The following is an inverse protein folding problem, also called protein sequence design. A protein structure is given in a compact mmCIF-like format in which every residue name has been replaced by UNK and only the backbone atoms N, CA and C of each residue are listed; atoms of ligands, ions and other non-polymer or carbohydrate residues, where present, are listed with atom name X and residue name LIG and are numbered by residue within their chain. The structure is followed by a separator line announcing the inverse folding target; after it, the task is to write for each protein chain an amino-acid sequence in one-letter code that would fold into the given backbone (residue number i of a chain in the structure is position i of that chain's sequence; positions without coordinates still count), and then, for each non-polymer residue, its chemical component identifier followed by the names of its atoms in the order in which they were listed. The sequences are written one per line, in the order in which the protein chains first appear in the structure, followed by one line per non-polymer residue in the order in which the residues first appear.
data_IF_609982031762
#
_entry.id   IF_609982031762
#
_cell.length_a   1.000
_cell.length_b   1.000
_cell.length_c   1.000
_cell.angle_alpha   90.00
_cell.angle_beta   90.00
_cell.angle_gamma   90.00
#
_symmetry.space_group_name_H-M   'P 1'
#
loop_
_entity.id
_entity.type
_entity.pdbx_description
1 polymer ?
#
# COMPACT_ATOMS: atom_id res chain seq x y z
N UNK A 1 4.82 51.33 -1.38
CA UNK A 1 6.18 50.84 -2.40
C UNK A 1 6.07 49.21 -1.68
N UNK A 2 5.54 48.38 -2.56
CA UNK A 2 5.60 46.93 -2.57
C UNK A 2 6.78 46.40 -2.66
N UNK A 3 7.49 45.65 -1.95
CA UNK A 3 8.69 44.69 -2.33
C UNK A 3 8.04 43.72 -2.91
N UNK A 4 7.79 43.18 -4.16
CA UNK A 4 7.71 41.75 -4.71
C UNK A 4 9.03 41.08 -4.06
N UNK A 5 8.51 39.97 -3.15
CA UNK A 5 9.50 38.88 -2.94
C UNK A 5 9.67 37.87 -3.91
N UNK A 6 10.85 38.26 -5.08
CA UNK A 6 11.65 37.38 -5.83
C UNK A 6 11.12 36.07 -5.50
N UNK A 7 10.59 35.30 -6.13
CA UNK A 7 10.43 33.34 -6.11
C UNK A 7 11.90 33.33 -6.63
N UNK A 8 12.53 32.47 -5.50
CA UNK A 8 14.22 32.10 -5.94
C UNK A 8 13.83 31.35 -7.28
N UNK A 9 14.57 31.42 -8.43
CA UNK A 9 14.64 30.82 -9.34
C UNK A 9 14.73 29.21 -8.98
N UNK A 10 14.23 27.61 -9.72
CA UNK A 10 14.86 27.04 -9.10
C UNK A 10 16.16 26.53 -10.16
N UNK A 11 16.86 26.47 -8.98
CA UNK A 11 18.01 26.28 -10.09
C UNK A 11 18.45 25.32 -10.67
N UNK A 12 18.83 25.20 -12.18
CA UNK A 12 19.16 24.08 -13.40
C UNK A 12 19.51 22.96 -12.88
N UNK A 13 20.03 22.61 -11.50
CA UNK A 13 20.59 21.51 -10.77
C UNK A 13 19.75 20.66 -10.20
N UNK A 14 18.77 21.50 -9.34
CA UNK A 14 17.76 20.54 -9.05
C UNK A 14 17.09 19.74 -9.63
N UNK A 15 16.70 20.36 -11.08
CA UNK A 15 15.79 19.72 -12.24
C UNK A 15 16.38 18.24 -12.75
N UNK A 16 18.01 18.85 -12.97
CA UNK A 16 19.03 17.37 -13.62
C UNK A 16 19.00 16.11 -12.24
N UNK A 17 18.89 16.75 -11.20
CA UNK A 17 18.44 15.44 -9.87
C UNK A 17 17.52 14.61 -10.08
N UNK A 18 16.25 15.67 -10.27
CA UNK A 18 14.81 14.89 -10.06
C UNK A 18 14.54 14.19 -11.04
N UNK A 19 15.11 14.98 -12.58
CA UNK A 19 14.81 13.91 -13.62
C UNK A 19 15.69 12.85 -13.86
N UNK A 20 16.66 12.67 -13.04
CA UNK A 20 17.70 11.38 -13.19
C UNK A 20 17.08 10.51 -11.57
N UNK A 21 15.87 10.96 -11.45
CA UNK A 21 15.81 10.31 -9.77
C UNK A 21 14.54 9.62 -10.75
N UNK A 22 14.24 10.41 -11.28
CA UNK A 22 13.01 9.77 -12.45
C UNK A 22 13.19 8.62 -13.27
N UNK A 23 14.12 8.94 -14.67
CA UNK A 23 15.03 8.19 -15.16
C UNK A 23 15.33 6.81 -14.33
N UNK A 24 16.00 7.07 -13.35
CA UNK A 24 16.69 5.69 -12.69
C UNK A 24 15.34 4.62 -11.94
N UNK A 25 14.44 5.21 -11.31
CA UNK A 25 13.06 4.89 -11.10
C UNK A 25 12.35 3.91 -11.88
N UNK A 26 12.15 4.91 -12.75
CA UNK A 26 11.39 3.93 -14.36
C UNK A 26 12.53 2.82 -15.02
N UNK A 27 13.57 3.37 -14.51
CA UNK A 27 14.67 1.89 -15.11
C UNK A 27 14.61 0.58 -14.10
N UNK A 28 14.25 1.51 -12.66
CA UNK A 28 14.69 0.27 -11.51
C UNK A 28 12.98 -0.45 -11.32
N UNK A 29 11.95 0.14 -11.56
CA UNK A 29 10.61 -0.67 -11.66
C UNK A 29 10.35 -1.40 -12.75
N UNK A 30 10.99 -1.19 -14.34
CA UNK A 30 10.72 -1.60 -15.40
C UNK A 30 11.78 -2.83 -15.58
N UNK A 31 13.26 -2.68 -15.17
CA UNK A 31 14.49 -3.58 -15.04
C UNK A 31 14.95 -4.62 -14.02
N UNK A 32 14.08 -4.41 -12.42
CA UNK A 32 14.23 -5.14 -11.74
C UNK A 32 13.56 -5.14 -10.68
N UNK A 33 12.08 -4.86 -10.55
CA UNK A 33 10.86 -4.71 -10.31
C UNK A 33 9.92 -5.97 -11.84
N UNK A 34 9.80 -4.75 -12.84
CA UNK A 34 8.83 -6.01 -13.98
C UNK A 34 9.68 -7.04 -14.13
N UNK A 35 11.26 -6.88 -14.07
CA UNK A 35 11.75 -9.03 -14.23
C UNK A 35 11.19 -9.93 -13.32
N UNK A 36 10.68 -9.47 -12.43
CA UNK A 36 9.80 -10.47 -11.56
C UNK A 36 8.47 -10.68 -11.40
N UNK A 37 8.07 -9.96 -12.58
CA UNK A 37 6.47 -10.49 -13.43
C UNK A 37 6.62 -11.64 -14.66
N UNK A 38 7.74 -11.64 -15.01
CA UNK A 38 7.82 -13.19 -16.06
C UNK A 38 7.08 -14.30 -15.27
N UNK A 39 5.30 -14.61 -15.79
CA UNK A 39 4.69 -15.94 -15.41
C UNK A 39 5.49 -17.00 -15.40
N UNK A 40 5.92 -17.60 -14.61
CA UNK A 40 5.94 -18.85 -14.58
C UNK A 40 4.56 -19.35 -13.67
N UNK A 41 4.01 -20.25 -14.16
CA UNK A 41 2.72 -21.01 -13.72
C UNK A 41 2.93 -21.40 -11.95
N UNK A 42 2.22 -20.38 -11.24
CA UNK A 42 3.01 -20.37 -10.20
C UNK A 42 1.78 -21.65 -9.24
N UNK A 43 2.58 -22.68 -8.70
CA UNK A 43 1.61 -23.25 -7.98
C UNK A 43 0.59 -22.58 -7.12
N UNK A 44 -0.09 -23.79 -6.46
CA UNK A 44 -1.52 -23.31 -6.53
C UNK A 44 -1.10 -21.69 -5.09
N UNK A 45 -1.77 -21.13 -5.01
CA UNK A 45 -1.45 -19.79 -4.12
C UNK A 45 -2.59 -19.99 -2.89
N UNK A 46 -2.22 -19.29 -2.08
CA UNK A 46 -3.42 -19.03 -1.11
C UNK A 46 -4.54 -17.95 -1.64
N UNK A 47 -6.09 -18.80 -1.03
CA UNK A 47 -6.92 -17.81 -1.50
C UNK A 47 -6.75 -16.33 -0.72
N UNK A 48 -7.60 -15.21 -1.48
CA UNK A 48 -7.85 -14.07 -0.49
C UNK A 48 -8.09 -14.20 0.93
N UNK A 49 -7.69 -13.86 2.11
CA UNK A 49 -8.85 -13.81 3.53
C UNK A 49 -8.87 -12.66 3.69
N UNK A 50 -10.27 -12.39 3.73
CA UNK A 50 -11.34 -11.34 3.77
C UNK A 50 -11.40 -11.08 5.47
N UNK A 51 -11.11 -12.06 6.12
CA UNK A 51 -10.92 -11.49 7.90
C UNK A 51 -9.59 -10.86 8.28
N UNK A 52 -8.85 -11.21 7.33
CA UNK A 52 -7.68 -9.99 7.22
C UNK A 52 -8.10 -8.30 7.20
N UNK A 53 -7.37 -7.41 8.04
CA UNK A 53 -7.28 -6.16 7.79
C UNK A 53 -6.53 -6.36 6.93
N UNK A 54 -6.88 -4.54 6.00
CA UNK A 54 -6.03 -4.05 4.94
C UNK A 54 -5.34 -2.60 4.65
N UNK A 55 -4.05 -2.75 5.56
CA UNK A 55 -3.15 -1.54 5.80
C UNK A 55 -3.34 -0.93 4.51
N UNK A 56 -3.63 0.62 4.61
CA UNK A 56 -3.44 1.59 3.60
C UNK A 56 -2.25 2.24 3.81
N UNK A 57 -1.61 1.71 2.39
CA UNK A 57 -0.16 2.03 2.09
C UNK A 57 -0.53 3.27 0.84
N UNK A 58 -1.31 3.49 -0.23
CA UNK A 58 -1.38 4.32 -1.00
C UNK A 58 -1.91 5.03 -0.56
N UNK A 59 -1.47 5.92 0.22
CA UNK A 59 -1.69 7.32 1.20
C UNK A 59 -0.14 7.60 1.66
N UNK A 60 0.87 7.02 2.16
CA UNK A 60 1.78 6.98 2.34
C UNK A 60 3.09 7.92 1.73
N UNK A 61 3.47 9.00 1.82
CA UNK A 61 4.60 9.77 1.57
C UNK A 61 5.60 9.22 0.67
N UNK A 62 6.70 8.31 1.43
CA UNK A 62 7.54 7.66 1.21
C UNK A 62 7.39 6.73 0.35
N UNK A 63 6.22 5.60 0.49
CA UNK A 63 5.83 4.77 -1.10
C UNK A 63 5.57 5.70 -2.15
N UNK A 64 4.83 6.96 -2.45
CA UNK A 64 4.10 7.20 -3.64
C UNK A 64 5.14 8.07 -4.17
N UNK A 65 6.54 8.58 -2.79
CA UNK A 65 7.60 9.21 -3.44
C UNK A 65 8.53 8.11 -4.65
N UNK A 66 8.27 6.76 -4.10
CA UNK A 66 8.85 5.40 -4.92
C UNK A 66 8.52 5.39 -6.25
N UNK A 67 7.25 5.90 -6.12
CA UNK A 67 6.71 6.01 -7.55
C UNK A 67 6.80 7.25 -8.52
N UNK A 68 7.25 7.95 -7.93
CA UNK A 68 7.25 9.78 -7.89
C UNK A 68 5.98 10.36 -8.07
N UNK A 69 5.25 9.70 -7.47
CA UNK A 69 4.13 10.57 -6.81
C UNK A 69 4.42 12.16 -5.44
N UNK A 70 4.09 12.64 -5.66
CA UNK A 70 4.47 13.82 -4.93
C UNK A 70 3.02 14.04 -4.39
N UNK A 71 3.23 13.99 -2.80
CA UNK A 71 1.87 14.67 -1.91
C UNK A 71 1.66 15.64 -1.47
N UNK A 72 3.11 16.39 -1.27
CA UNK A 72 2.37 17.74 -0.45
C UNK A 72 2.90 18.95 -1.48
N UNK A 73 2.81 18.79 -2.69
CA UNK A 73 2.62 19.56 -4.09
C UNK A 73 1.53 19.74 -4.83
N UNK A 74 2.27 20.22 -6.31
CA UNK A 74 0.64 20.00 -7.72
C UNK A 74 -0.25 18.87 -7.51
N UNK A 75 -0.33 17.22 -6.53
CA UNK A 75 -0.70 16.35 -7.48
C UNK A 75 -1.46 15.75 -6.14
N UNK A 76 -1.14 16.62 -4.79
CA UNK A 76 -2.47 16.58 -3.56
C UNK A 76 -3.77 16.77 -4.23
N UNK A 77 -4.66 17.06 -4.96
CA UNK A 77 -5.89 17.18 -5.13
C UNK A 77 -6.23 14.94 -5.89
N UNK A 78 -5.29 15.12 -7.21
CA UNK A 78 -5.28 13.92 -7.90
C UNK A 78 -4.72 12.93 -6.43
N UNK A 79 -4.12 13.00 -5.88
CA UNK A 79 -3.45 11.80 -4.66
C UNK A 79 -4.73 11.96 -3.94
N UNK A 80 -5.18 12.75 -4.03
CA UNK A 80 -7.06 12.39 -2.56
C UNK A 80 -7.78 11.90 -3.16
N UNK A 81 -8.02 12.01 -4.32
CA UNK A 81 -9.53 11.22 -5.38
C UNK A 81 -8.67 9.91 -5.70
N UNK A 82 -7.16 9.49 -6.03
CA UNK A 82 -6.92 8.27 -6.22
C UNK A 82 -7.02 7.56 -4.76
N UNK A 83 -6.64 8.33 -3.84
CA UNK A 83 -6.94 7.35 -2.36
C UNK A 83 -8.31 6.85 -2.13
N UNK A 84 -9.50 7.83 -2.06
CA UNK A 84 -10.51 7.51 -2.14
C UNK A 84 -10.65 6.22 -3.17
N UNK A 85 -10.93 6.25 -3.97
CA UNK A 85 -10.94 5.05 -5.10
C UNK A 85 -10.60 4.06 -4.82
N UNK A 86 -8.96 3.95 -4.30
CA UNK A 86 -8.81 2.84 -3.43
C UNK A 86 -8.96 2.47 -2.49
N UNK A 87 -9.97 3.19 -1.65
CA UNK A 87 -10.24 3.48 -0.36
C UNK A 87 -11.75 2.51 -0.65
N UNK A 88 -12.51 2.80 -1.36
CA UNK A 88 -13.72 2.16 -2.07
C UNK A 88 -13.17 0.43 -2.23
N UNK A 89 -12.18 0.45 -2.98
CA UNK A 89 -11.86 -1.06 -3.32
C UNK A 89 -11.50 -1.84 -1.87
N UNK A 90 -10.48 -0.82 -1.19
CA UNK A 90 -9.86 -1.81 0.31
C UNK A 90 -11.22 -2.18 0.71
N UNK A 91 -12.28 -1.25 1.11
CA UNK A 91 -13.27 -1.37 2.01
C UNK A 91 -13.61 -2.98 1.07
N UNK A 92 -14.68 -3.08 0.37
CA UNK A 92 -15.25 -4.17 -0.21
C UNK A 92 -13.74 -5.42 -0.43
N UNK A 93 -12.92 -5.81 -0.23
CA UNK A 93 -11.96 -6.48 0.36
C UNK A 93 -11.96 -7.40 1.74
N UNK A 94 -11.89 -6.40 2.59
CA UNK A 94 -12.20 -6.91 4.04
C UNK A 94 -12.99 -6.81 4.87
N UNK A 95 -13.48 -7.72 5.64
CA UNK A 95 -14.64 -8.14 6.24
C UNK A 95 -13.61 -7.66 7.81
N UNK A 96 -12.91 -7.17 8.31
CA UNK A 96 -12.49 -6.54 9.10
C UNK A 96 -12.37 -5.04 8.90
N UNK A 97 -11.05 -3.78 9.52
CA UNK A 97 -10.95 -2.97 9.04
C UNK A 97 -9.60 -2.47 8.48
N UNK A 98 -9.53 -1.16 8.15
CA UNK A 98 -8.60 -0.63 6.95
C UNK A 98 -7.80 -0.39 8.64
N UNK A 99 -6.32 -0.32 7.95
CA UNK A 99 -5.40 0.18 8.96
C UNK A 99 -4.42 0.79 8.39
N UNK A 100 -4.80 2.15 9.32
CA UNK A 100 -4.25 3.73 8.71
C UNK A 100 -2.67 4.19 9.61
N UNK A 101 -1.64 4.11 9.39
CA UNK A 101 -0.22 4.61 10.24
C UNK A 101 -0.92 6.08 10.89
N UNK A 102 -0.34 5.97 12.04
CA UNK A 102 -1.00 7.02 13.22
C UNK A 102 -0.22 8.43 12.24
N UNK A 103 0.70 7.92 11.78
CA UNK A 103 1.96 8.87 10.78
C UNK A 103 1.90 10.08 10.79
N UNK A 104 0.42 9.06 9.55
CA UNK A 104 -0.07 9.86 8.33
C UNK A 104 -0.74 11.39 8.79
N UNK A 105 -1.51 10.85 9.78
CA UNK A 105 -2.22 12.49 10.57
C UNK A 105 -1.08 13.67 10.51
N UNK A 106 -0.12 13.24 10.72
CA UNK A 106 1.02 13.78 10.49
C UNK A 106 1.91 14.35 9.69
N UNK A 107 2.05 13.22 9.27
CA UNK A 107 3.22 13.65 7.44
C UNK A 107 2.65 14.49 6.34
N UNK A 108 0.90 13.70 5.99
CA UNK A 108 0.19 14.23 5.64
C UNK A 108 -0.72 15.75 5.19
N UNK A 109 -0.57 16.40 4.71
CA UNK A 109 -1.49 17.51 4.47
C UNK A 109 -2.55 17.61 4.62
N UNK A 110 -3.03 16.90 3.60
CA UNK A 110 -4.34 16.72 2.71
C UNK A 110 -5.31 15.83 4.27
N UNK A 111 -4.71 14.97 4.84
CA UNK A 111 -5.09 13.75 5.80
C UNK A 111 -6.41 14.17 6.33
N UNK A 112 -6.23 15.01 6.63
CA UNK A 112 -7.62 15.55 7.39
C UNK A 112 -9.31 15.52 6.88
N UNK A 113 -8.63 16.30 5.36
CA UNK A 113 -9.64 16.10 4.08
C UNK A 113 -10.17 14.93 4.14
N UNK A 114 -9.04 13.61 3.97
CA UNK A 114 -8.99 12.74 3.69
C UNK A 114 -9.98 12.00 4.44
N UNK A 115 -9.64 11.84 6.05
CA UNK A 115 -10.37 11.25 7.27
C UNK A 115 -12.28 12.33 7.17
N UNK A 116 -11.75 13.35 6.58
CA UNK A 116 -13.52 13.97 6.83
C UNK A 116 -14.38 12.68 5.39
N UNK A 117 -13.54 13.06 3.85
CA UNK A 117 -14.53 12.27 3.23
C UNK A 117 -14.87 10.56 3.62
N UNK A 118 -14.13 9.97 4.63
CA UNK A 118 -14.22 8.40 5.46
C UNK A 118 -15.22 8.50 6.46
N UNK A 119 -15.35 10.13 7.33
CA UNK A 119 -15.83 9.56 8.59
C UNK A 119 -16.78 8.43 8.76
N UNK A 120 -17.80 8.48 7.73
CA UNK A 120 -18.96 7.46 8.06
C UNK A 120 -18.27 6.03 8.39
N UNK A 121 -17.14 5.61 7.49
CA UNK A 121 -16.12 4.36 8.08
C UNK A 121 -15.58 4.73 9.25
N UNK A 122 -15.32 5.47 10.04
CA UNK A 122 -14.39 5.40 11.25
C UNK A 122 -16.19 5.22 12.53
N UNK A 123 -16.86 5.89 12.18
CA UNK A 123 -18.02 5.42 12.97
C UNK A 123 -18.78 4.10 13.02
N UNK A 124 -18.44 3.70 11.78
CA UNK A 124 -18.71 2.40 11.59
C UNK A 124 -17.92 1.11 11.97
N UNK A 125 -16.56 1.79 12.77
CA UNK A 125 -15.44 1.18 12.99
C UNK A 125 -14.66 0.14 12.25
N UNK A 126 -14.77 0.43 10.74
CA UNK A 126 -14.32 0.47 9.32
C UNK A 126 -12.78 0.47 9.16
N UNK A 127 -12.59 1.22 9.85
CA UNK A 127 -10.96 2.46 10.31
C UNK A 127 -10.71 2.15 11.18
N UNK A 128 -9.27 2.11 11.65
CA UNK A 128 -8.54 2.25 12.48
C UNK A 128 -7.19 2.57 12.59
N UNK A 129 -6.75 4.05 13.74
CA UNK A 129 -5.25 3.62 13.52
C UNK A 129 -4.33 2.92 13.73
N UNK A 130 -2.92 2.94 13.66
CA UNK A 130 -2.03 2.20 14.41
C UNK A 130 -0.98 2.73 14.34
N UNK A 131 -0.56 2.61 15.70
CA UNK A 131 0.47 3.27 16.77
C UNK A 131 1.05 2.11 18.10
N UNK A 132 2.03 2.50 18.14
CA UNK A 132 2.62 1.14 19.38
C UNK A 132 2.55 1.76 20.24
N UNK A 133 1.68 3.11 20.93
CA UNK A 133 0.79 3.89 21.78
C UNK A 133 -0.67 4.50 21.31
N UNK A 134 -1.42 3.94 22.30
CA UNK A 134 -2.72 4.51 22.17
C UNK A 134 -2.88 5.74 22.28
N UNK A 135 -2.38 6.79 22.88
CA UNK A 135 -2.77 8.28 22.88
C UNK A 135 -1.87 8.71 21.85
N UNK A 136 -2.76 9.53 20.94
CA UNK A 136 -2.27 10.35 19.52
C UNK A 136 -1.35 11.42 20.03
N UNK A 137 -0.75 12.20 21.21
CA UNK A 137 -0.21 13.21 21.58
C UNK A 137 1.11 12.56 22.23
N UNK A 138 1.00 11.00 22.72
CA UNK A 138 2.37 10.64 23.24
C UNK A 138 2.71 10.10 22.18
N UNK A 139 2.20 9.40 20.88
CA UNK A 139 2.81 8.83 19.48
C UNK A 139 3.58 9.96 19.10
N UNK A 140 3.19 11.11 19.12
CA UNK A 140 3.50 12.53 18.30
C UNK A 140 4.82 12.89 19.18
N UNK A 141 5.13 12.56 20.34
CA UNK A 141 6.16 13.31 21.16
C UNK A 141 7.37 12.08 21.30
N UNK A 142 7.09 10.89 21.00
CA UNK A 142 7.74 9.64 20.45
C UNK A 142 8.56 10.07 19.13
N UNK A 143 7.47 10.36 18.29
CA UNK A 143 7.82 10.61 16.89
C UNK A 143 8.51 12.09 16.39
N UNK A 144 8.49 12.99 17.87
CA UNK A 144 9.53 14.03 17.91
C UNK A 144 10.83 14.28 17.96
N UNK A 145 10.97 12.97 18.82
CA UNK A 145 12.21 12.07 19.17
C UNK A 145 12.64 11.66 18.12
N UNK A 146 12.26 10.48 17.23
CA UNK A 146 12.54 10.06 16.19
C UNK A 146 13.05 11.13 14.95
N UNK A 147 12.49 12.13 15.32
CA UNK A 147 13.14 12.91 13.71
C UNK A 147 13.51 14.49 14.49
N UNK A 148 14.40 14.29 15.60
CA UNK A 148 14.79 15.92 16.59
C UNK A 148 15.93 16.41 15.84
N UNK A 149 16.39 15.50 15.03
CA UNK A 149 17.60 16.44 13.76
C UNK A 149 17.13 16.55 12.49
N UNK A 150 15.30 16.55 12.12
CA UNK A 150 15.08 16.80 10.81
C UNK A 150 14.57 18.21 10.64
N UNK A 151 15.29 19.44 10.02
CA UNK A 151 14.90 20.68 9.79
C UNK A 151 13.35 20.50 9.48
N UNK A 152 12.83 19.82 8.58
CA UNK A 152 11.24 19.43 8.29
C UNK A 152 10.37 18.25 9.27
N UNK A 153 10.42 18.77 10.13
CA UNK A 153 9.74 17.42 11.23
C UNK A 153 8.72 17.86 11.26
N UNK A 154 7.97 16.89 10.90
CA UNK A 154 6.49 17.05 10.76
C UNK A 154 5.96 16.92 11.94
N UNK A 155 6.02 16.34 13.17
CA UNK A 155 5.44 16.19 14.26
C UNK A 155 5.63 17.32 15.34
N UNK A 156 6.42 18.30 15.06
CA UNK A 156 6.87 19.55 15.64
C UNK A 156 5.68 20.70 16.09
N UNK A 157 5.11 20.91 14.86
CA UNK A 157 4.08 21.77 14.76
C UNK A 157 2.39 20.79 14.74
N UNK A 158 2.14 19.65 14.70
CA UNK A 158 1.32 19.04 14.10
C UNK A 158 0.19 19.15 15.30
N UNK A 159 -0.98 19.94 14.74
CA UNK A 159 -1.77 19.67 16.37
C UNK A 159 -2.73 19.00 16.06
N UNK A 160 -3.28 17.92 16.96
CA UNK A 160 -4.69 16.94 16.97
C UNK A 160 -5.71 17.77 16.56
N UNK A 161 -6.71 17.49 15.48
CA UNK A 161 -7.95 18.22 15.34
C UNK A 161 -8.87 17.32 14.50
N UNK A 162 -10.01 17.46 14.46
CA UNK A 162 -11.06 17.07 14.34
C UNK A 162 -11.38 15.37 13.90
N UNK A 163 -11.50 14.47 13.43
CA UNK A 163 -11.94 13.03 13.50
C UNK A 163 -10.58 12.03 14.65
N UNK A 164 -9.55 12.87 14.20
CA UNK A 164 -8.38 12.29 15.29
C UNK A 164 -8.84 12.30 16.90
N UNK A 165 -9.77 13.33 17.62
CA UNK A 165 -9.63 13.53 19.06
C UNK A 165 -10.87 12.79 19.18
N UNK A 166 -11.79 12.08 18.63
CA UNK A 166 -13.19 11.28 18.22
C UNK A 166 -13.04 9.48 19.01
N UNK A 167 -13.95 9.70 20.18
CA UNK A 167 -13.75 8.04 20.42
C UNK A 167 -14.57 6.91 19.33
N UNK A 168 -15.01 7.60 18.56
CA UNK A 168 -14.64 6.36 18.04
C UNK A 168 -13.91 6.27 16.77
N UNK A 169 -12.84 6.97 16.35
CA UNK A 169 -11.75 6.14 15.67
C UNK A 169 -10.78 5.04 16.84
N UNK A 170 -10.93 3.95 16.13
CA UNK A 170 -10.20 3.07 17.26
C UNK A 170 -8.55 2.67 17.41
N UNK A 171 -7.88 2.26 18.04
CA UNK A 171 -6.55 1.93 17.93
C UNK A 171 -6.42 0.90 17.95
N UNK A 172 -5.64 0.64 17.10
CA UNK A 172 -4.95 -0.88 17.04
C UNK A 172 -3.73 -1.04 17.54
N UNK A 173 -3.57 -1.77 17.81
CA UNK A 173 -2.02 -1.82 18.79
C UNK A 173 -1.12 -2.36 17.86
N UNK A 174 0.03 -2.26 18.23
CA UNK A 174 1.60 -2.26 17.44
C UNK A 174 2.00 -3.23 17.79
N UNK A 175 2.60 -4.51 18.38
CA UNK A 175 3.15 -5.36 19.37
C UNK A 175 4.90 -5.35 19.28
N UNK A 176 5.00 -5.29 17.41
CA UNK A 176 6.48 -5.59 16.97
C UNK A 176 7.54 -5.11 17.87
N UNK A 177 8.33 -5.60 18.29
CA UNK A 177 9.60 -4.50 18.57
C UNK A 177 10.23 -3.89 17.29
N UNK A 178 10.37 -2.75 17.89
CA UNK A 178 10.38 -1.20 16.97
C UNK A 178 11.12 -1.91 15.53
N UNK A 179 10.63 -0.98 14.29
CA UNK A 179 10.04 -1.38 13.39
C UNK A 179 11.69 -0.93 12.09
N UNK A 180 12.48 -0.58 12.96
CA UNK A 180 13.72 0.00 12.89
C UNK A 180 14.89 -0.91 13.55
N UNK A 181 14.48 -1.93 14.35
CA UNK A 181 15.29 -2.91 14.68
C UNK A 181 15.13 -4.40 13.65
N UNK A 182 13.67 -4.15 13.20
CA UNK A 182 13.51 -5.42 12.46
C UNK A 182 14.26 -5.04 10.58
N UNK A 183 14.22 -3.33 10.47
CA UNK A 183 14.81 -3.22 9.35
C UNK A 183 15.98 -3.18 9.35
N UNK A 184 16.60 -3.32 11.15
CA UNK A 184 18.28 -2.63 10.54
C UNK A 184 18.94 -4.07 10.57
N UNK A 185 17.98 -5.50 11.00
CA UNK A 185 18.42 -7.16 10.27
C UNK A 185 18.13 -6.98 9.01
N UNK A 186 16.97 -6.73 8.47
CA UNK A 186 17.33 -6.71 7.02
C UNK A 186 18.15 -6.11 6.28
N UNK A 187 18.94 -4.75 7.16
CA UNK A 187 19.49 -4.17 6.31
C UNK A 187 20.62 -4.57 5.83
N UNK A 188 21.45 -5.50 7.25
CA UNK A 188 22.81 -5.70 7.28
C UNK A 188 22.68 -6.83 6.37
N UNK A 189 22.02 -7.82 5.77
CA UNK A 189 22.15 -9.21 5.20
C UNK A 189 21.91 -8.07 3.33
N UNK A 190 21.06 -7.09 3.29
CA UNK A 190 20.42 -6.71 2.23
C UNK A 190 22.45 -6.16 1.54
N UNK A 191 23.16 -5.39 2.58
CA UNK A 191 24.06 -5.08 2.07
C UNK A 191 25.98 -6.43 1.66
N UNK A 192 25.39 -7.54 2.07
CA UNK A 192 26.26 -9.20 1.86
C UNK A 192 26.15 -9.23 0.56
N UNK A 193 27.02 -9.82 -0.26
CA UNK A 193 27.70 -10.30 -1.57
C UNK A 193 26.11 -11.03 -2.16
N UNK A 194 25.27 -10.67 -3.03
CA UNK A 194 23.84 -11.10 -3.73
C UNK A 194 22.96 -10.68 -2.82
N UNK A 195 22.97 -9.61 -1.87
CA UNK A 195 22.01 -8.89 -1.24
C UNK A 195 21.69 -7.35 -2.24
N UNK A 196 20.30 -6.72 -2.23
CA UNK A 196 20.09 -5.75 -2.83
C UNK A 196 20.67 -4.87 -2.39
N UNK A 197 21.10 -4.57 -1.64
CA UNK A 197 21.84 -2.95 -1.40
C UNK A 197 23.40 -3.10 -1.95
N UNK A 198 23.81 -4.41 -2.12
CA UNK A 198 25.35 -5.13 -2.12
C UNK A 198 25.70 -4.07 -3.11
N UNK A 199 25.19 -3.55 -4.59
CA UNK A 199 25.83 -2.48 -5.48
C UNK A 199 25.85 -1.27 -4.74
N UNK A 200 25.24 -0.87 -4.09
CA UNK A 200 25.03 0.77 -3.44
C UNK A 200 26.70 0.17 -2.31
N UNK A 201 26.63 -0.38 -1.30
CA UNK A 201 27.56 -0.79 -0.93
C UNK A 201 29.00 -0.72 -1.16
N UNK A 202 29.23 -1.52 -2.75
CA UNK A 202 30.22 -1.66 -3.24
C UNK A 202 30.86 0.21 -4.43
N UNK A 203 29.43 0.55 -4.74
CA UNK A 203 29.31 1.53 -4.95
C UNK A 203 30.54 3.02 -4.25
N UNK A 204 29.21 2.74 -3.22
CA UNK A 204 30.07 3.54 -1.88
C UNK A 204 31.38 3.26 -1.88
N UNK A 205 31.65 2.37 -1.45
CA UNK A 205 33.77 1.80 -1.10
C UNK A 205 34.26 2.45 -2.32
N UNK A 206 34.23 2.54 -3.57
CA UNK A 206 34.86 2.68 -4.41
C UNK A 206 34.86 4.00 -4.79
N UNK A 207 33.76 4.61 -4.20
CA UNK A 207 33.71 6.47 -4.01
C UNK A 207 34.74 7.24 -2.76
N UNK A 208 34.58 6.04 -1.92
CA UNK A 208 35.48 6.80 -0.72
C UNK A 208 36.59 6.47 -0.04
N UNK A 209 37.12 7.65 0.09
CA UNK A 209 39.11 7.56 -0.14
C UNK A 209 40.05 7.11 0.89
N UNK A 210 39.11 6.49 2.04
CA UNK A 210 39.37 5.15 2.93
C UNK A 210 39.77 4.05 2.78
N UNK A 211 40.42 3.50 3.66
CA UNK A 211 41.12 2.22 3.72
C UNK A 211 39.71 1.30 3.31
N UNK A 212 39.96 0.13 2.57
CA UNK A 212 39.47 -0.92 1.74
C UNK A 212 38.34 -1.73 3.51
N UNK A 213 37.55 -1.82 3.59
CA UNK A 213 36.47 -2.15 4.03
C UNK A 213 35.68 -1.28 5.02
N UNK A 214 36.82 -0.06 5.17
CA UNK A 214 35.58 0.71 6.03
C UNK A 214 34.52 1.96 6.01
N UNK A 215 34.65 1.30 4.48
CA UNK A 215 32.56 1.83 3.93
C UNK A 215 31.39 0.98 4.22
N UNK A 216 31.85 -0.28 4.00
CA UNK A 216 31.15 -1.36 4.64
C UNK A 216 30.84 -1.59 5.74
N UNK A 217 31.85 -1.48 6.37
CA UNK A 217 31.68 -1.49 8.25
C UNK A 217 30.71 -0.72 8.62
N UNK A 218 30.88 1.47 7.83
CA UNK A 218 29.73 2.17 8.24
C UNK A 218 28.74 1.91 7.72
N UNK A 219 28.21 1.15 6.87
CA UNK A 219 27.23 1.11 6.42
C UNK A 219 26.40 0.03 6.98
N UNK A 220 27.25 -1.17 7.48
CA UNK A 220 26.47 -1.78 8.18
C UNK A 220 26.17 -1.92 9.87
N UNK A 221 26.52 -0.34 9.95
CA UNK A 221 26.49 0.15 11.78
C UNK A 221 25.25 1.33 11.43
N UNK A 222 25.01 1.45 10.36
CA UNK A 222 24.19 2.88 10.08
C UNK A 222 22.38 2.26 10.98
N UNK A 223 22.38 1.16 11.53
CA UNK A 223 21.15 0.81 12.64
C UNK A 223 21.42 1.61 13.63
N UNK A 224 23.19 1.27 14.14
CA UNK A 224 23.44 2.46 15.31
C UNK A 224 23.72 3.39 15.20
N UNK A 225 23.94 4.35 14.29
CA UNK A 225 24.43 5.34 13.95
C UNK A 225 23.15 6.27 13.87
N UNK A 226 22.16 5.59 13.01
CA UNK A 226 20.76 6.44 13.78
C UNK A 226 20.52 6.69 15.02
N UNK A 227 21.08 6.26 15.82
CA UNK A 227 20.97 6.53 17.53
C UNK A 227 19.51 6.54 17.63
N UNK A 228 18.53 5.98 17.42
CA UNK A 228 16.85 5.65 17.68
C UNK A 228 16.03 6.81 16.56
N UNK A 229 16.92 7.18 15.38
CA UNK A 229 16.08 7.81 14.64
C UNK A 229 15.38 7.30 13.94
N UNK A 230 14.22 7.62 13.33
CA UNK A 230 13.31 6.82 12.30
C UNK A 230 14.47 5.64 11.04
N UNK A 231 14.15 5.15 10.71
CA UNK A 231 15.00 4.08 9.35
C UNK A 231 14.51 4.63 8.02
N UNK A 232 14.42 5.86 8.10
CA UNK A 232 13.58 6.59 6.85
C UNK A 232 15.20 6.67 5.81
N UNK A 233 14.73 7.17 4.55
CA UNK A 233 16.08 7.25 3.41
C UNK A 233 16.68 8.53 3.93
N UNK A 234 15.92 9.27 3.97
CA UNK A 234 16.37 10.86 4.28
C UNK A 234 17.61 10.72 5.31
N UNK A 235 17.40 10.14 6.35
CA UNK A 235 17.92 9.75 7.82
C UNK A 235 19.10 8.77 7.13
N UNK A 236 18.76 7.84 6.68
CA UNK A 236 19.73 6.69 5.92
C UNK A 236 20.95 7.74 5.79
N UNK A 237 19.94 8.32 4.76
CA UNK A 237 21.38 9.04 3.34
C UNK A 237 22.32 9.94 4.20
N UNK A 238 21.65 10.49 5.30
CA UNK A 238 22.53 11.78 6.37
C UNK A 238 23.75 11.08 7.43
N UNK A 239 23.77 9.82 7.25
CA UNK A 239 24.85 9.07 7.56
C UNK A 239 25.57 8.36 6.36
N UNK A 240 25.54 8.23 5.55
CA UNK A 240 26.11 7.70 4.60
C UNK A 240 27.30 8.57 4.25
N UNK A 241 29.08 7.49 4.23
CA UNK A 241 30.30 8.55 3.79
C UNK A 241 29.86 9.27 2.70
N UNK A 242 29.78 8.75 1.52
CA UNK A 242 29.40 9.54 0.59
C UNK A 242 28.34 9.97 -0.27
N UNK A 243 27.49 10.58 -1.06
CA UNK A 243 26.73 10.87 -1.60
C UNK A 243 25.91 9.69 -2.57
N UNK A 244 24.73 9.01 -2.32
CA UNK A 244 24.61 8.32 -3.09
C UNK A 244 24.19 8.77 -4.90
N UNK A 245 24.52 7.53 -5.83
CA UNK A 245 23.88 8.26 -6.94
C UNK A 245 22.37 8.34 -7.26
N UNK A 246 21.68 8.73 -8.11
CA UNK A 246 20.42 8.42 -8.57
C UNK A 246 19.67 6.86 -8.24
N UNK A 247 20.06 6.02 -8.88
CA UNK A 247 19.91 4.76 -9.22
C UNK A 247 20.09 4.36 -7.76
N UNK A 248 21.16 4.64 -7.30
CA UNK A 248 21.54 3.98 -5.41
C UNK A 248 20.29 4.70 -4.66
N UNK A 249 20.39 5.90 -4.77
CA UNK A 249 19.03 6.26 -3.49
C UNK A 249 17.46 5.91 -3.86
N UNK A 250 17.31 5.71 -5.16
CA UNK A 250 15.96 4.87 -5.19
C UNK A 250 15.86 3.45 -5.06
N UNK A 251 17.50 2.55 -5.45
CA UNK A 251 17.32 1.57 -5.12
C UNK A 251 17.38 1.49 -3.81
N UNK A 252 17.84 2.44 -2.37
CA UNK A 252 18.12 2.16 -1.13
C UNK A 252 16.36 2.71 -1.08
N UNK A 253 15.62 3.79 -1.38
CA UNK A 253 14.27 4.45 -0.95
C UNK A 253 13.29 3.07 -1.59
N UNK A 254 13.75 2.18 -2.43
CA UNK A 254 12.47 1.31 -2.16
C UNK A 254 13.01 -0.05 -1.21
N UNK A 255 14.21 -0.07 -1.13
CA UNK A 255 14.68 -1.06 0.04
C UNK A 255 13.77 -1.02 1.63
N UNK A 256 13.54 0.15 2.05
CA UNK A 256 13.53 1.12 3.17
C UNK A 256 12.00 1.00 3.55
N UNK A 257 11.19 1.35 1.76
CA UNK A 257 9.64 1.21 1.54
C UNK A 257 9.21 -0.43 2.12
N UNK A 258 10.07 -0.84 1.15
CA UNK A 258 9.86 -2.65 1.20
C UNK A 258 9.66 -2.85 2.43
N UNK A 259 10.94 -3.09 3.32
CA UNK A 259 11.41 -3.23 4.64
C UNK A 259 10.06 -2.70 5.54
N UNK A 260 9.31 -1.54 5.65
CA UNK A 260 8.66 -0.84 6.21
C UNK A 260 7.43 -1.65 6.16
N UNK A 261 6.86 -2.15 4.60
CA UNK A 261 5.32 -2.36 4.58
C UNK A 261 5.58 -4.10 5.09
N UNK A 262 6.34 -4.68 4.70
CA UNK A 262 6.59 -6.17 5.34
C UNK A 262 6.67 -6.63 6.97
N UNK A 263 7.27 -5.39 7.47
CA UNK A 263 7.07 -5.19 9.06
C UNK A 263 5.74 -4.80 9.57
N UNK A 264 5.03 -4.31 8.64
CA UNK A 264 3.75 -3.62 9.25
C UNK A 264 2.59 -5.44 8.79
N UNK A 265 3.07 -6.05 7.62
CA UNK A 265 1.98 -6.98 6.85
C UNK A 265 2.40 -7.96 7.97
N UNK A 266 3.66 -8.09 8.56
CA UNK A 266 3.20 -9.38 9.00
C UNK A 266 3.39 -8.94 11.14
N UNK A 267 3.26 -7.94 10.90
CA UNK A 267 3.06 -7.99 12.85
C UNK A 267 1.41 -7.36 12.69
N UNK A 268 0.45 -7.05 11.92
CA UNK A 268 -0.85 -6.96 11.99
C UNK A 268 -1.63 -8.03 11.28
N UNK A 269 -0.71 -8.98 11.16
CA UNK A 269 -1.50 -10.13 9.86
C UNK A 269 -1.86 -8.78 8.93
N UNK A 270 -1.60 -7.91 8.23
CA UNK A 270 -2.62 -7.07 7.21
C UNK A 270 -2.27 -8.01 5.80
N UNK A 271 -2.86 -7.24 5.17
CA UNK A 271 -2.78 -7.28 3.22
C UNK A 271 -2.85 -6.27 2.97
N UNK A 272 -2.03 -5.52 1.68
CA UNK A 272 -2.34 -4.28 1.29
C UNK A 272 -2.91 -4.68 -0.32
N UNK A 273 -3.23 -3.49 -0.69
CA UNK A 273 -3.53 -3.56 -2.32
C UNK A 273 -2.69 -3.40 -3.10
N UNK A 274 -2.70 -4.35 -4.21
CA UNK A 274 -1.37 -4.18 -5.47
C UNK A 274 -2.33 -3.58 -6.61
N UNK A 275 -1.44 -3.29 -7.84
CA UNK A 275 -1.60 -2.79 -9.26
C UNK A 275 -2.93 -1.70 -8.96
N UNK A 276 -2.38 -0.77 -8.37
CA UNK A 276 -2.96 0.39 -8.48
C UNK A 276 -2.79 1.36 -9.38
N UNK A 277 -3.99 2.65 -9.81
CA UNK A 277 -3.49 3.42 -11.06
C UNK A 277 -2.53 4.52 -10.71
N UNK A 278 -2.14 4.68 -9.58
CA UNK A 278 -0.87 4.97 -9.58
C UNK A 278 0.79 4.56 -9.00
N UNK A 279 0.35 2.84 -9.51
CA UNK A 279 1.63 2.39 -9.60
C UNK A 279 1.30 1.37 -8.53
N UNK A 280 1.84 0.31 -9.16
CA UNK A 280 1.70 -1.33 -8.09
C UNK A 280 1.82 -0.91 -6.48
N UNK A 281 2.59 0.17 -5.91
CA UNK A 281 2.34 0.78 -4.45
C UNK A 281 3.06 -0.60 -3.30
N UNK A 282 3.62 -1.70 -3.70
CA UNK A 282 4.13 -2.99 -2.82
C UNK A 282 5.50 -2.72 -2.53
N UNK A 283 6.63 -1.66 -3.62
CA UNK A 283 7.63 -1.39 -3.38
C UNK A 283 8.38 -2.84 -3.57
N UNK A 284 7.80 -3.76 -4.71
CA UNK A 284 8.70 -5.08 -5.08
C UNK A 284 8.56 -5.97 -3.73
N UNK A 285 7.15 -6.08 -2.78
CA UNK A 285 6.54 -7.24 -2.54
C UNK A 285 5.90 -7.97 -3.46
N UNK A 286 6.49 -9.07 -3.43
CA UNK A 286 5.79 -10.16 -4.59
C UNK A 286 5.24 -11.42 -3.45
N UNK A 287 4.29 -12.21 -4.27
CA UNK A 287 3.71 -13.65 -3.41
C UNK A 287 4.76 -14.32 -3.19
N UNK A 288 6.47 -14.28 -3.97
CA UNK A 288 7.26 -14.86 -3.75
C UNK A 288 7.76 -14.61 -2.25
N UNK A 289 7.63 -13.39 -1.65
CA UNK A 289 8.41 -13.10 -0.82
C UNK A 289 8.09 -13.81 0.25
N UNK A 290 8.89 -14.08 1.32
CA UNK A 290 8.26 -14.92 2.41
C UNK A 290 7.28 -14.55 3.25
N UNK A 291 6.15 -14.90 3.25
CA UNK A 291 5.16 -14.71 4.65
C UNK A 291 4.35 -13.72 3.54
N UNK A 292 4.36 -13.19 2.51
CA UNK A 292 3.30 -12.19 1.90
C UNK A 292 2.23 -13.15 0.88
N UNK A 293 2.53 -14.33 1.07
CA UNK A 293 1.36 -15.65 0.59
C UNK A 293 0.02 -14.79 0.83
N UNK A 294 -1.11 -14.51 -0.12
CA UNK A 294 -2.63 -14.20 0.17
C UNK A 294 -2.64 -12.82 0.70
N UNK A 295 -1.26 -11.93 1.24
CA UNK A 295 -1.38 -10.39 1.08
C UNK A 295 -1.56 -9.34 0.02
N UNK A 296 -1.75 -9.51 -0.93
CA UNK A 296 -1.48 -8.25 -2.08
C UNK A 296 -2.72 -8.70 -3.05
N UNK A 297 -3.66 -8.30 -2.56
CA UNK A 297 -5.08 -8.17 -4.01
C UNK A 297 -4.86 -7.41 -4.35
N UNK A 298 -4.66 -7.59 -6.08
CA UNK A 298 -4.67 -6.80 -7.13
C UNK A 298 -5.81 -6.42 -7.08
N UNK A 299 -6.00 -4.47 -7.01
CA UNK A 299 -7.17 -3.59 -7.00
C UNK A 299 -7.72 -3.49 -8.71
N UNK A 300 -7.08 -3.69 -9.33
CA UNK A 300 -6.98 -3.71 -11.05
C UNK A 300 -8.17 -5.03 -11.70
N UNK A 301 -8.08 -6.03 -10.90
CA UNK A 301 -8.55 -7.56 -10.73
C UNK A 301 -10.12 -7.18 -9.97
N UNK A 302 -10.12 -6.96 -8.44
CA UNK A 302 -11.37 -6.09 -8.01
C UNK A 302 -12.28 -5.55 -9.09
N UNK A 303 -11.38 -4.09 -9.72
CA UNK A 303 -12.09 -3.43 -10.19
C UNK A 303 -12.93 -4.12 -11.72
N UNK A 304 -11.92 -5.03 -12.74
CA UNK A 304 -12.40 -5.91 -13.57
C UNK A 304 -13.57 -7.47 -13.24
N UNK A 305 -13.68 -7.69 -12.01
CA UNK A 305 -14.72 -8.18 -11.25
C UNK A 305 -16.62 -7.23 -11.31
N UNK A 306 -15.73 -6.22 -10.63
CA UNK A 306 -16.79 -5.01 -10.45
C UNK A 306 -17.33 -4.40 -11.87
N UNK A 307 -16.98 -4.59 -13.17
CA UNK A 307 -17.10 -4.49 -14.25
C UNK A 307 -17.61 -5.23 -14.68
N UNK A 308 -17.64 -6.65 -14.82
CA UNK A 308 -18.34 -7.94 -15.14
C UNK A 308 -19.54 -8.46 -14.36
N UNK A 309 -19.53 -7.71 -13.18
CA UNK A 309 -20.95 -7.95 -12.40
C UNK A 309 -21.90 -6.73 -12.94
N UNK A 310 -21.44 -5.57 -13.54
CA UNK A 310 -22.07 -4.42 -13.62
C UNK A 310 -22.46 -3.16 -12.69
N UNK A 311 -21.58 -3.33 -11.61
CA UNK A 311 -21.59 -2.32 -10.42
C UNK A 311 -20.46 -1.57 -10.25
N UNK A 312 -19.40 -1.68 -11.31
CA UNK A 312 -18.04 -0.53 -11.35
C UNK A 312 -18.74 0.97 -10.37
N UNK A 313 -19.82 1.59 -11.66
CA UNK A 313 -19.62 2.54 -11.97
C UNK A 313 -20.92 3.02 -10.57
N UNK A 314 -21.27 2.10 -9.59
CA UNK A 314 -22.12 2.41 -8.67
C UNK A 314 -21.05 2.51 -7.40
N UNK A 315 -20.12 1.55 -7.52
CA UNK A 315 -19.24 1.52 -6.49
C UNK A 315 -18.34 2.76 -6.65
N UNK A 316 -17.39 3.27 -7.39
CA UNK A 316 -16.89 4.29 -7.98
C UNK A 316 -17.75 5.50 -7.73
N UNK A 317 -18.93 5.46 -7.65
CA UNK A 317 -19.31 7.32 -8.07
C UNK A 317 -20.79 7.10 -7.49
N UNK A 318 -21.21 6.15 -7.31
CA UNK A 318 -22.79 6.65 -6.90
C UNK A 318 -22.91 6.03 -4.98
N UNK A 319 -22.30 5.07 -4.83
CA UNK A 319 -22.46 4.24 -3.55
C UNK A 319 -22.21 5.30 -2.27
N UNK A 320 -22.29 5.01 -1.47
CA UNK A 320 -22.33 5.84 -0.17
C UNK A 320 -21.26 5.08 0.73
N UNK A 321 -20.70 5.48 2.13
CA UNK A 321 -19.93 4.44 2.40
C UNK A 321 -20.54 3.48 3.09
N UNK A 322 -22.03 3.42 3.83
CA UNK A 322 -22.64 2.70 4.39
C UNK A 322 -23.53 1.48 3.58
N UNK A 323 -23.36 2.00 1.90
CA UNK A 323 -23.96 0.75 1.15
C UNK A 323 -22.44 0.19 0.48
N UNK A 324 -21.54 0.94 0.64
CA UNK A 324 -20.31 -0.13 0.00
C UNK A 324 -20.02 -1.13 1.75
N UNK A 325 -20.27 -1.21 2.66
CA UNK A 325 -20.41 -1.43 4.00
C UNK A 325 -21.47 -2.52 3.83
N UNK A 326 -22.33 -2.52 3.60
CA UNK A 326 -23.51 -3.40 3.13
C UNK A 326 -23.10 -4.42 2.14
N UNK A 327 -22.62 -4.10 0.70
CA UNK A 327 -22.04 -4.57 -0.26
C UNK A 327 -21.44 -5.93 0.08
N UNK A 328 -20.13 -5.00 0.86
CA UNK A 328 -18.70 -5.64 1.38
C UNK A 328 -19.82 -6.95 2.28
N UNK A 329 -20.65 -6.75 3.40
CA UNK A 329 -21.26 -7.95 4.06
C UNK A 329 -22.07 -8.82 3.76
N UNK A 330 -22.26 -8.98 2.37
CA UNK A 330 -23.22 -9.62 2.05
C UNK A 330 -22.27 -10.77 1.75
N UNK A 331 -23.20 -11.86 1.76
CA UNK A 331 -22.49 -13.64 1.97
C UNK A 331 -21.94 -13.65 0.37
N UNK A 332 -22.73 -13.65 -0.57
CA UNK A 332 -22.79 -13.48 -1.86
C UNK A 332 -21.99 -12.54 -2.87
N UNK A 333 -21.50 -11.37 -1.91
CA UNK A 333 -20.41 -10.73 -2.39
C UNK A 333 -19.11 -11.27 -2.11
N UNK A 334 -18.86 -12.18 -1.21
CA UNK A 334 -17.98 -12.88 -0.12
C UNK A 334 -17.58 -13.84 -1.30
N UNK A 335 -18.38 -14.97 -1.54
CA UNK A 335 -18.63 -16.31 -2.74
C UNK A 335 -18.20 -15.60 -4.02
N UNK A 336 -17.94 -14.37 -4.34
CA UNK A 336 -17.77 -13.50 -5.64
C UNK A 336 -16.35 -13.24 -5.28
N UNK A 337 -15.88 -12.66 -4.29
CA UNK A 337 -14.73 -12.31 -4.21
C UNK A 337 -13.49 -13.42 -4.38
N UNK A 338 -13.85 -14.67 -3.72
CA UNK A 338 -13.05 -15.39 -3.29
C UNK A 338 -12.82 -16.20 -4.36
N UNK A 339 -13.86 -16.11 -5.11
CA UNK A 339 -13.51 -16.81 -6.32
C UNK A 339 -12.79 -16.00 -7.57
N UNK A 340 -12.72 -14.70 -7.14
CA UNK A 340 -12.40 -13.43 -7.87
C UNK A 340 -10.22 -13.80 -7.70
N UNK A 341 -9.82 -14.08 -6.53
CA UNK A 341 -8.95 -14.26 -6.37
C UNK A 341 -8.06 -15.59 -5.82
N UNK A 342 -9.46 -16.93 -6.44
CA UNK A 342 -8.91 -18.17 -7.00
C UNK A 342 -8.16 -18.28 -8.11
N UNK A 343 -7.04 -18.35 -8.71
CA UNK A 343 -6.69 -18.72 -9.90
C UNK A 343 -7.08 -19.67 -10.44
N UNK A 344 -8.41 -20.96 -10.14
CA UNK A 344 -8.44 -21.89 -10.53
C UNK A 344 -10.06 -21.66 -10.74
N UNK A 345 -10.42 -20.20 -10.13
CA UNK A 345 -12.03 -20.25 -10.22
C UNK A 345 -12.52 -19.11 -11.06
N UNK A 346 -11.32 -18.64 -11.37
CA UNK A 346 -11.65 -17.36 -12.15
C UNK A 346 -12.18 -17.26 -13.73
N UNK A 347 -12.12 -18.23 -14.12
CA UNK A 347 -12.91 -18.57 -15.60
C UNK A 347 -14.42 -18.81 -14.73
N UNK A 348 -14.63 -20.09 -14.25
CA UNK A 348 -15.68 -19.89 -13.66
C UNK A 348 -16.98 -18.80 -13.41
N UNK A 349 -16.10 -18.77 -12.86
CA UNK A 349 -17.06 -16.56 -12.34
C UNK A 349 -17.46 -15.64 -14.01
N UNK A 350 -16.75 -15.90 -14.65
CA UNK A 350 -16.54 -15.40 -15.61
C UNK A 350 -18.08 -15.61 -16.35
N UNK A 351 -17.87 -17.69 -16.40
CA UNK A 351 -18.62 -17.99 -17.36
C UNK A 351 -20.51 -17.68 -16.73
N UNK A 352 -20.57 -17.53 -14.99
CA UNK A 352 -21.54 -17.20 -14.56
C UNK A 352 -21.88 -15.77 -14.68
N UNK A 353 -20.96 -15.10 -14.83
CA UNK A 353 -21.13 -13.66 -15.31
C UNK A 353 -21.82 -13.31 -16.63
N UNK A 354 -21.13 -14.34 -17.62
CA UNK A 354 -21.92 -13.88 -18.70
C UNK A 354 -23.47 -15.09 -19.02
N UNK A 355 -23.60 -15.75 -18.51
CA UNK A 355 -25.03 -16.21 -18.17
C UNK A 355 -25.68 -15.41 -17.57
N UNK A 356 -25.71 -14.86 -16.55
CA UNK A 356 -26.39 -13.71 -15.72
C UNK A 356 -26.65 -12.34 -16.92
N UNK A 357 -25.64 -11.95 -17.17
CA UNK A 357 -25.81 -10.81 -18.30
C UNK A 357 -26.53 -10.94 -19.63
N UNK A 358 -26.69 -12.32 -19.12
CA UNK A 358 -27.91 -12.49 -20.96
C UNK A 358 -29.25 -12.98 -20.83
N UNK A 359 -29.00 -12.37 -18.98
CA UNK A 359 -30.63 -12.75 -18.41
C UNK A 359 -31.55 -11.34 -18.80
N UNK A 360 -33.24 -11.38 -18.83
CA UNK A 360 -33.75 -10.26 -19.09
C UNK A 360 -33.31 -9.53 -17.53
N UNK A 361 -33.43 -10.13 -16.29
CA UNK A 361 -32.91 -9.36 -15.26
C UNK A 361 -31.75 -8.46 -14.85
N UNK A 362 -30.47 -8.99 -15.13
CA UNK A 362 -29.55 -8.23 -15.57
C UNK A 362 -29.69 -6.68 -15.51
N UNK A 363 -29.07 -5.56 -15.41
CA UNK A 363 -29.31 -4.13 -15.05
C UNK A 363 -27.54 -3.47 -14.98
N UNK A 364 -27.04 -2.66 -15.35
CA UNK A 364 -26.17 -2.01 -14.54
C UNK A 364 -26.59 -0.97 -13.57
N UNK A 365 -26.14 -1.45 -12.58
CA UNK A 365 -26.07 -0.86 -11.58
C UNK A 365 -26.25 0.40 -11.18
N UNK A 366 -27.20 1.10 -10.73
CA UNK A 366 -27.35 2.69 -10.25
C UNK A 366 -27.69 3.07 -9.13
N UNK A 367 -28.16 1.72 -8.00
CA UNK A 367 -29.10 1.47 -6.75
C UNK A 367 -28.16 0.64 -6.25
N UNK A 368 -28.33 0.26 -4.90
CA UNK A 368 -28.07 -0.91 -3.74
C UNK A 368 -28.26 -1.74 -4.13
N UNK A 369 -29.88 -1.86 -4.75
CA UNK A 369 -30.31 -3.19 -4.49
C UNK A 369 -30.08 -3.56 -6.15
N UNK A 370 -29.40 -2.87 -6.88
CA UNK A 370 -29.49 -3.47 -8.39
C UNK A 370 -27.93 -4.07 -8.01
N UNK A 371 -27.44 -3.04 -7.59
CA UNK A 371 -26.15 -4.04 -7.66
C UNK A 371 -26.16 -5.74 -6.40
N UNK A 372 -27.04 -5.02 -5.53
CA UNK A 372 -27.00 -6.51 -4.48
C UNK A 372 -27.38 -7.57 -5.82
N UNK A 373 -28.91 -7.52 -6.08
CA UNK A 373 -29.15 -8.41 -7.12
C UNK A 373 -28.37 -8.79 -8.39
N UNK A 374 -27.36 -8.06 -8.74
CA UNK A 374 -26.47 -8.42 -9.60
C UNK A 374 -25.75 -9.79 -9.04
N UNK A 375 -25.10 -9.41 -7.72
CA UNK A 375 -24.32 -10.09 -7.17
C UNK A 375 -24.82 -11.45 -6.52
N UNK A 376 -26.16 -11.72 -6.06
CA UNK A 376 -26.60 -12.71 -5.93
C UNK A 376 -26.91 -13.53 -7.14
N UNK A 377 -27.37 -12.89 -8.40
CA UNK A 377 -27.26 -13.54 -9.22
C UNK A 377 -26.29 -14.33 -9.77
N UNK A 378 -25.06 -13.74 -9.91
CA UNK A 378 -23.64 -14.53 -9.71
C UNK A 378 -23.50 -15.80 -9.17
N UNK A 379 -23.37 -15.05 -7.92
CA UNK A 379 -22.96 -16.08 -7.04
C UNK A 379 -23.99 -17.36 -7.12
N UNK A 380 -25.39 -16.98 -6.64
CA UNK A 380 -26.34 -18.66 -7.10
C UNK A 380 -26.22 -19.12 -8.55
N UNK A 381 -25.41 -18.97 -9.41
CA UNK A 381 -24.88 -19.25 -10.92
C UNK A 381 -23.90 -20.11 -11.04
N UNK A 382 -22.85 -19.71 -9.77
CA UNK A 382 -21.55 -20.37 -9.85
C UNK A 382 -21.84 -21.32 -8.80
N UNK A 383 -23.05 -21.44 -7.85
CA UNK A 383 -22.97 -22.72 -7.01
C UNK A 383 -23.99 -23.64 -7.74
N UNK A 384 -24.87 -23.21 -8.67
CA UNK A 384 -25.38 -24.20 -9.53
C UNK A 384 -24.29 -24.96 -10.63
N UNK A 385 -23.39 -24.22 -11.21
CA UNK A 385 -22.42 -24.86 -12.09
C UNK A 385 -21.13 -25.78 -11.01
N UNK A 386 -20.92 -25.59 -10.05
CA UNK A 386 -20.14 -26.26 -9.03
C UNK A 386 -21.05 -27.56 -8.86
N UNK A 387 -22.21 -27.50 -8.58
CA UNK A 387 -23.05 -28.99 -8.66
C UNK A 387 -23.22 -29.76 -9.36
N UNK A 388 -23.49 -28.97 -10.87
CA UNK A 388 -23.93 -29.83 -11.95
C UNK A 388 -21.83 -30.68 -12.40
N UNK A 389 -20.85 -30.07 -12.25
CA UNK A 389 -19.62 -30.56 -12.54
C UNK A 389 -18.97 -31.67 -11.18
N UNK A 390 -19.97 -31.95 -10.12
CA UNK A 390 -19.52 -32.81 -9.68
C UNK A 390 -20.79 -34.34 -10.07
N UNK A 391 -21.81 -33.85 -10.26
CA UNK A 391 -23.25 -34.64 -10.53
C UNK A 391 -22.38 -35.30 -12.22
N UNK A 392 -21.42 -35.09 -13.07
CA UNK A 392 -21.23 -35.94 -14.36
C UNK A 392 -19.71 -36.47 -13.55
N UNK A 393 -19.58 -36.02 -12.49
CA UNK A 393 -18.03 -37.52 -12.16
C UNK A 393 -18.82 -38.34 -11.73
N UNK A 394 -20.30 -38.71 -11.25
CA UNK A 394 -20.48 -39.66 -10.50
C UNK A 394 -21.34 -41.28 -11.03
N UNK A 395 -21.42 -40.71 -12.29
CA UNK A 395 -22.46 -41.66 -12.70
C UNK A 395 -21.71 -42.87 -14.13
N UNK A 396 -20.34 -42.73 -13.92
CA UNK A 396 -19.41 -44.01 -14.83
C UNK A 396 -18.16 -44.63 -13.54
N UNK A 397 -19.64 -45.51 -12.92
CA UNK A 397 -18.98 -47.17 -12.29
C UNK A 397 -19.87 -47.65 -11.67
#
# INVERSE_FOLDING_TARGET
MGEELERPAPTQRVWARRDAFVAARDIYVTAVLGGTSQSSPAAAGSALKRERPLFVQYTNPEILACYGVDVNERHAALTLTQALDATRLAVLLTERHLLIPASYIFEIHWYPIFLGCVEPLVRAGALRYVAPVPDLADYREMKVHEYRRDPHNPYRHAGLRGICADPDFRWAPRHGGGTAAGIGELWRAALEPGGELHRVARGTARRWHRPRGRAERLLARTPERLEGQAFIARFVERTLPVPLSPAESTSLAFFLSRSYLRSYLLDLDAAILSDLPAGDLTCGLSRRSAGMDGRLPSARRLDTVLHWLGIADFVHRIAEWDELLRLRSLPAFGVVIDRAYDETSLDALRIAVLAVRGSRAFRLARTYAEAESNVQAVAGTMADFTLNARTTWRDDR
#
